data_IF_556761679353
#
_entry.id   IF_556761679353
#
_cell.length_a   1.000
_cell.length_b   1.000
_cell.length_c   1.000
_cell.angle_alpha   90.00
_cell.angle_beta   90.00
_cell.angle_gamma   90.00
#
_symmetry.space_group_name_H-M   'P 1'
#
loop_
_entity.id
_entity.type
_entity.pdbx_description
1 polymer ?
#
# COMPACT_ATOMS: atom_id res chain seq x y z
N UNK A 1 -49.68 -23.43 54.28
CA UNK A 1 -47.73 -23.24 54.88
C UNK A 1 -47.14 -22.97 53.66
N UNK A 2 -46.78 -21.45 53.04
CA UNK A 2 -45.59 -21.58 52.24
C UNK A 2 -44.42 -21.24 52.92
N UNK A 3 -43.63 -22.28 52.64
CA UNK A 3 -41.79 -22.10 53.38
C UNK A 3 -41.07 -20.92 51.99
N UNK A 4 -41.08 -20.06 52.30
CA UNK A 4 -39.95 -18.91 51.98
C UNK A 4 -38.51 -19.34 51.75
N UNK A 5 -38.12 -19.48 50.64
CA UNK A 5 -36.54 -19.54 50.45
C UNK A 5 -36.10 -18.72 51.42
N UNK A 6 -35.53 -19.22 51.93
CA UNK A 6 -34.43 -18.53 53.40
C UNK A 6 -33.04 -18.06 52.45
N UNK A 7 -32.96 -17.29 51.38
CA UNK A 7 -32.14 -16.22 51.75
C UNK A 7 -30.84 -16.35 52.17
N UNK A 8 -29.98 -17.21 52.17
CA UNK A 8 -28.66 -17.16 52.80
C UNK A 8 -27.64 -16.17 52.51
N UNK A 9 -27.12 -15.08 53.47
CA UNK A 9 -26.49 -13.98 53.29
C UNK A 9 -25.52 -14.79 52.98
N UNK A 10 -24.96 -13.68 51.43
CA UNK A 10 -24.10 -13.63 50.63
C UNK A 10 -22.37 -13.77 51.20
N UNK A 11 -22.33 -15.33 51.40
CA UNK A 11 -20.97 -15.36 52.57
C UNK A 11 -19.92 -15.32 51.60
N UNK A 12 -19.21 -14.09 52.39
CA UNK A 12 -17.14 -13.77 52.24
C UNK A 12 -16.72 -14.65 50.95
N UNK A 13 -17.06 -15.99 50.89
CA UNK A 13 -16.48 -17.25 49.97
C UNK A 13 -17.25 -16.83 48.61
N UNK A 14 -18.57 -16.65 48.45
CA UNK A 14 -19.37 -16.09 46.95
C UNK A 14 -18.45 -14.95 46.28
N UNK A 15 -18.30 -14.08 47.64
CA UNK A 15 -17.92 -12.95 46.81
C UNK A 15 -16.43 -13.42 46.38
N UNK A 16 -15.41 -13.86 46.88
CA UNK A 16 -14.22 -14.27 46.03
C UNK A 16 -14.37 -14.62 45.23
N UNK A 17 -15.27 -16.14 45.17
CA UNK A 17 -15.53 -16.70 43.85
C UNK A 17 -15.95 -15.84 42.81
N UNK A 18 -16.70 -14.72 42.74
CA UNK A 18 -17.00 -14.10 42.21
C UNK A 18 -16.08 -13.10 41.58
N UNK A 19 -15.50 -12.45 42.17
CA UNK A 19 -14.25 -11.91 42.18
C UNK A 19 -13.12 -12.43 41.60
N UNK A 20 -13.01 -14.44 41.50
CA UNK A 20 -11.65 -14.78 40.82
C UNK A 20 -12.27 -14.76 39.38
N UNK A 21 -13.86 -15.17 39.35
CA UNK A 21 -14.27 -15.28 38.20
C UNK A 21 -14.18 -14.01 37.02
N UNK A 22 -14.64 -12.82 37.64
CA UNK A 22 -14.51 -11.90 37.00
C UNK A 22 -12.66 -11.40 36.71
N UNK A 23 -11.83 -11.46 37.26
CA UNK A 23 -10.81 -11.68 37.07
C UNK A 23 -9.92 -12.86 35.96
N UNK A 24 -10.87 -13.77 36.05
CA UNK A 24 -10.59 -14.62 34.77
C UNK A 24 -11.19 -14.53 33.65
N UNK A 25 -12.34 -13.79 33.64
CA UNK A 25 -13.44 -13.49 32.12
C UNK A 25 -12.32 -11.92 31.76
N UNK A 26 -11.34 -11.27 32.81
CA UNK A 26 -11.08 -9.85 32.23
C UNK A 26 -9.50 -10.61 31.14
N UNK A 27 -8.88 -11.25 32.06
CA UNK A 27 -7.97 -12.07 31.52
C UNK A 27 -8.32 -13.20 30.12
N UNK A 28 -8.95 -13.72 30.39
CA UNK A 28 -9.73 -14.78 28.91
C UNK A 28 -9.99 -13.60 27.61
N UNK A 29 -10.66 -12.31 28.23
CA UNK A 29 -11.10 -11.60 26.59
C UNK A 29 -9.71 -10.68 26.51
N UNK A 30 -8.93 -10.44 27.11
CA UNK A 30 -7.50 -9.66 27.20
C UNK A 30 -6.85 -10.72 26.29
N UNK A 31 -6.67 -11.74 26.47
CA UNK A 31 -5.47 -12.74 25.91
C UNK A 31 -6.45 -12.82 24.41
N UNK A 32 -8.07 -12.86 24.22
CA UNK A 32 -8.59 -13.25 23.05
C UNK A 32 -8.59 -12.08 22.20
N UNK A 33 -8.44 -10.72 22.64
CA UNK A 33 -8.23 -9.50 22.53
C UNK A 33 -6.94 -9.19 21.46
N UNK A 34 -5.59 -9.79 22.15
CA UNK A 34 -4.44 -9.44 21.74
C UNK A 34 -4.07 -10.42 21.02
N UNK A 35 -4.71 -11.41 21.01
CA UNK A 35 -4.59 -12.16 20.03
C UNK A 35 -5.10 -11.76 18.27
N UNK A 36 -6.33 -11.67 18.44
CA UNK A 36 -6.82 -10.76 17.56
C UNK A 36 -5.93 -9.56 17.07
N UNK A 37 -5.70 -8.67 17.86
CA UNK A 37 -4.56 -7.69 17.90
C UNK A 37 -3.58 -8.52 16.69
N UNK A 38 -3.16 -9.25 17.89
CA UNK A 38 -2.02 -9.50 16.36
C UNK A 38 -2.19 -10.48 15.32
N UNK A 39 -3.15 -11.43 15.12
CA UNK A 39 -3.89 -11.69 13.97
C UNK A 39 -3.61 -10.04 12.64
N UNK A 40 -4.64 -9.08 13.58
CA UNK A 40 -4.64 -7.80 12.79
C UNK A 40 -3.88 -7.30 12.38
N UNK A 41 -2.66 -7.70 13.67
CA UNK A 41 -1.63 -6.45 13.07
C UNK A 41 -0.47 -7.49 11.89
N UNK A 42 -0.42 -8.63 11.59
CA UNK A 42 0.29 -9.64 11.11
C UNK A 42 -0.49 -9.46 9.56
N UNK A 43 -1.93 -9.35 9.40
CA UNK A 43 -2.00 -10.04 8.52
C UNK A 43 -2.31 -8.24 7.73
N UNK A 44 -2.46 -6.72 8.47
CA UNK A 44 -1.99 -5.70 8.06
C UNK A 44 -0.69 -5.76 7.33
N UNK A 45 0.13 -6.16 8.47
CA UNK A 45 1.69 -6.18 7.39
C UNK A 45 2.02 -6.99 6.79
N UNK A 46 1.26 -8.06 6.76
CA UNK A 46 1.51 -9.07 5.15
C UNK A 46 0.19 -8.27 4.18
N UNK A 47 -0.40 -7.59 4.12
CA UNK A 47 -1.56 -6.79 3.17
C UNK A 47 -0.43 -6.22 2.63
N UNK A 48 -0.03 -5.04 3.53
CA UNK A 48 0.83 -3.82 3.56
C UNK A 48 1.86 -4.01 2.62
N UNK A 49 2.75 -5.14 3.03
CA UNK A 49 4.12 -5.44 2.47
C UNK A 49 3.98 -5.79 1.16
N UNK A 50 2.50 -6.66 0.80
CA UNK A 50 2.10 -7.34 -0.79
C UNK A 50 2.14 -6.18 -1.27
N UNK A 51 1.05 -5.27 -0.80
CA UNK A 51 0.60 -4.04 -1.70
C UNK A 51 2.15 -3.25 -2.27
N UNK A 52 3.01 -3.33 -1.07
CA UNK A 52 4.00 -2.70 -1.36
C UNK A 52 5.20 -3.67 -2.26
N UNK A 53 5.14 -4.64 -2.52
CA UNK A 53 5.49 -5.45 -3.76
C UNK A 53 4.45 -5.18 -4.95
N UNK A 54 3.59 -5.36 -5.02
CA UNK A 54 2.77 -5.21 -6.25
C UNK A 54 2.64 -3.69 -7.00
N UNK A 55 2.86 -2.84 -5.61
CA UNK A 55 3.31 -0.79 -6.65
C UNK A 55 4.60 -0.87 -7.04
N UNK A 56 5.39 -2.18 -5.98
CA UNK A 56 7.08 -2.25 -6.90
C UNK A 56 6.69 -2.56 -8.32
N UNK A 57 6.06 -3.76 -8.47
CA UNK A 57 5.66 -4.41 -9.62
C UNK A 57 5.65 -3.58 -10.54
N UNK A 58 4.24 -2.93 -10.35
CA UNK A 58 3.52 -2.04 -10.78
C UNK A 58 4.84 -0.58 -11.37
N UNK A 59 5.66 -0.26 -10.58
CA UNK A 59 6.33 0.84 -10.83
C UNK A 59 7.45 0.53 -11.47
N UNK A 60 7.83 -0.77 -11.44
CA UNK A 60 8.96 -1.28 -12.74
C UNK A 60 8.10 -1.16 -14.06
N UNK A 61 7.28 -1.44 -14.30
CA UNK A 61 6.33 -1.32 -15.64
C UNK A 61 5.94 0.02 -16.07
N UNK A 62 5.93 0.88 -15.26
CA UNK A 62 5.80 2.58 -15.19
C UNK A 62 6.98 3.08 -15.58
N UNK A 63 8.20 1.99 -14.62
CA UNK A 63 9.61 3.21 -14.95
C UNK A 63 10.16 2.63 -16.44
N UNK A 64 9.53 1.42 -16.82
CA UNK A 64 9.28 0.62 -18.04
C UNK A 64 8.80 1.71 -19.26
N UNK A 65 7.48 2.27 -19.06
CA UNK A 65 6.47 2.81 -19.82
C UNK A 65 6.21 4.39 -20.08
N UNK A 66 7.25 4.71 -18.28
CA UNK A 66 7.12 5.95 -18.18
C UNK A 66 9.11 6.40 -18.44
N UNK A 67 9.74 6.41 -19.73
CA UNK A 67 10.38 7.57 -20.02
C UNK A 67 9.72 8.88 -19.92
N UNK A 68 8.22 8.99 -20.20
CA UNK A 68 8.07 10.07 -20.72
C UNK A 68 6.42 10.77 -20.14
N UNK A 69 6.43 10.51 -19.19
CA UNK A 69 5.01 11.20 -18.15
C UNK A 69 5.42 11.19 -16.82
N UNK A 70 6.64 11.98 -16.24
CA UNK A 70 6.43 12.91 -15.23
C UNK A 70 7.15 14.14 -15.20
N UNK A 71 6.67 14.93 -16.67
CA UNK A 71 6.88 16.35 -16.94
C UNK A 71 5.96 17.18 -16.97
N UNK A 72 5.13 17.47 -15.77
CA UNK A 72 3.89 18.29 -15.81
C UNK A 72 4.79 19.31 -17.04
N UNK A 73 3.86 19.14 -17.92
CA UNK A 73 4.19 20.30 -19.25
C UNK A 73 5.29 20.49 -19.90
N UNK A 74 5.90 18.96 -20.31
CA UNK A 74 6.48 18.82 -21.61
C UNK A 74 6.60 18.09 -22.41
N UNK A 75 5.99 17.69 -23.39
CA UNK A 75 5.71 16.58 -24.59
C UNK A 75 7.01 16.70 -25.09
N UNK A 76 7.68 15.47 -24.60
CA UNK A 76 9.12 15.43 -25.40
C UNK A 76 8.63 14.16 -26.63
N UNK A 77 8.15 15.48 -27.82
CA UNK A 77 8.47 14.61 -28.79
C UNK A 77 9.53 13.73 -29.41
N UNK A 78 9.77 12.75 -29.35
CA UNK A 78 11.23 11.79 -29.47
C UNK A 78 10.40 10.97 -30.82
N UNK A 79 11.66 11.55 -31.76
CA UNK A 79 12.00 10.75 -33.10
C UNK A 79 11.02 11.27 -34.05
N UNK A 80 11.56 12.02 -34.73
CA UNK A 80 11.88 12.20 -36.37
C UNK A 80 12.85 12.59 -36.84
N UNK A 81 14.05 12.12 -36.62
CA UNK A 81 15.50 12.01 -37.27
C UNK A 81 15.41 12.19 -38.76
N UNK A 82 14.43 12.99 -39.73
CA UNK A 82 14.25 13.11 -41.01
C UNK A 82 14.88 14.19 -41.39
N UNK A 83 15.21 15.35 -40.95
CA UNK A 83 15.36 16.75 -41.84
C UNK A 83 16.45 16.79 -41.67
N UNK A 84 18.06 16.28 -41.23
CA UNK A 84 19.10 16.01 -40.81
C UNK A 84 19.34 16.40 -42.59
N UNK A 85 19.48 15.42 -43.29
CA UNK A 85 19.50 14.68 -44.54
C UNK A 85 19.03 15.72 -45.62
N UNK A 86 18.16 16.73 -45.62
CA UNK A 86 17.97 17.90 -46.96
C UNK A 86 18.61 18.93 -46.68
N UNK A 87 19.74 19.26 -45.79
CA UNK A 87 20.56 20.10 -46.02
C UNK A 87 21.89 20.03 -46.28
N UNK A 88 22.00 18.56 -46.64
CA UNK A 88 23.34 17.93 -47.31
C UNK A 88 23.15 17.82 -48.93
N UNK A 89 21.54 17.96 -49.35
CA UNK A 89 21.30 17.86 -50.60
C UNK A 89 20.92 19.03 -51.03
N UNK A 90 20.59 20.31 -50.43
CA UNK A 90 20.51 21.33 -50.96
C UNK A 90 21.76 22.71 -51.29
N UNK A 91 22.60 21.71 -51.53
CA UNK A 91 23.83 22.81 -52.36
C UNK A 91 23.43 22.94 -54.00
N UNK A 92 22.85 24.18 -53.79
CA UNK A 92 22.39 24.40 -55.93
C UNK A 92 24.17 24.26 -56.13
N UNK A 93 24.44 23.80 -57.13
CA UNK A 93 25.52 23.79 -58.05
C UNK A 93 25.41 24.93 -58.66
N UNK A 94 25.79 25.82 -58.10
CA UNK A 94 26.15 27.56 -58.60
C UNK A 94 26.96 27.65 -59.29
N UNK A 95 27.30 27.32 -60.53
CA UNK A 95 27.39 28.10 -61.88
C UNK A 95 28.86 27.53 -61.87
N UNK A 96 29.86 26.77 -62.56
CA UNK A 96 30.82 26.66 -63.53
C UNK A 96 30.55 28.17 -64.49
N UNK A 97 31.16 29.56 -64.30
CA UNK A 97 31.46 30.52 -65.02
C UNK A 97 33.10 30.75 -65.24
N UNK A 98 33.76 29.89 -65.23
CA UNK A 98 35.22 30.23 -65.93
C UNK A 98 34.84 30.93 -67.98
N UNK A 99 34.37 31.57 -67.68
CA UNK A 99 34.55 32.80 -68.89
C UNK A 99 35.89 33.72 -69.16
N UNK A 100 36.22 33.36 -70.07
CA UNK A 100 37.60 34.27 -70.48
C UNK A 100 38.35 34.92 -69.97
#
# INVERSE_FOLDING_TARGET
MIRLPRFSPPTWLSRLGLATVSVLAVIAGFTVASLLFAVLLVAGLAAGGWLWWQLRRLARQTQQAAPDILDAEYTVERDLPILEDQRARKRPAASDSRTL
#
